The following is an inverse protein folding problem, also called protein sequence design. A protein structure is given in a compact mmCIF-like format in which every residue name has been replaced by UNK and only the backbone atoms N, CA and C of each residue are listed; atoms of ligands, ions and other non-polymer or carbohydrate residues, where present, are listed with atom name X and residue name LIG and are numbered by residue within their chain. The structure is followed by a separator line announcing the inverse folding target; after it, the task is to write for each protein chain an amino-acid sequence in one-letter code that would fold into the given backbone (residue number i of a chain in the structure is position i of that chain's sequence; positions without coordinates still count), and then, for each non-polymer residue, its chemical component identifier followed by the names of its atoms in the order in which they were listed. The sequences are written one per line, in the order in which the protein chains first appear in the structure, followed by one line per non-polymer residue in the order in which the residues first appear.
data_IF_615877112873
#
_entry.id   IF_615877112873
#
_cell.length_a   1.000
_cell.length_b   1.000
_cell.length_c   1.000
_cell.angle_alpha   90.00
_cell.angle_beta   90.00
_cell.angle_gamma   90.00
#
_symmetry.space_group_name_H-M   'P 1'
#
loop_
_entity.id
_entity.type
_entity.pdbx_description
1 polymer ?
#
# COMPACT_ATOMS: atom_id res chain seq x y z
N UNK A 1 32.30 -1.04 18.94
CA UNK A 1 31.50 -0.41 18.18
C UNK A 1 30.63 0.07 19.20
N UNK A 2 30.53 1.61 18.73
CA UNK A 2 29.53 2.43 20.48
C UNK A 2 28.00 1.80 20.07
N UNK A 3 27.73 1.70 21.43
CA UNK A 3 26.59 1.37 21.50
C UNK A 3 25.26 1.85 20.93
N UNK A 4 25.37 3.21 20.40
CA UNK A 4 24.79 4.05 19.94
C UNK A 4 24.50 3.63 17.92
N UNK A 5 25.46 2.88 17.84
CA UNK A 5 25.79 2.65 16.12
C UNK A 5 24.90 1.34 16.05
N UNK A 6 25.43 0.38 17.23
CA UNK A 6 24.26 -0.99 17.13
C UNK A 6 23.18 -0.44 17.24
N UNK A 7 22.42 0.24 18.03
CA UNK A 7 20.78 0.54 17.95
C UNK A 7 20.15 1.19 16.85
N UNK A 8 21.45 1.91 15.77
CA UNK A 8 21.07 2.41 14.59
C UNK A 8 20.68 1.59 13.64
N UNK A 9 21.60 0.60 13.64
CA UNK A 9 21.81 -0.41 12.64
C UNK A 9 20.18 -1.27 12.97
N UNK A 10 20.13 -1.96 14.15
CA UNK A 10 18.76 -2.61 14.62
C UNK A 10 17.61 -1.85 13.84
N UNK A 11 17.80 -0.88 14.55
CA UNK A 11 16.57 0.45 14.21
C UNK A 11 15.94 0.49 12.06
N UNK A 12 17.38 0.70 11.43
CA UNK A 12 17.31 0.68 9.98
C UNK A 12 16.50 -1.08 9.94
N UNK A 13 17.71 -2.29 10.14
CA UNK A 13 16.58 -3.66 9.67
C UNK A 13 15.53 -3.96 10.01
N UNK A 14 14.89 -3.40 10.86
CA UNK A 14 13.63 -3.02 11.45
C UNK A 14 12.40 -2.08 10.68
N UNK A 15 13.02 -0.90 9.84
CA UNK A 15 12.47 -0.01 9.17
C UNK A 15 12.19 -0.88 8.27
N UNK A 16 13.45 -1.45 7.65
CA UNK A 16 13.81 -2.50 6.12
C UNK A 16 12.55 -3.50 6.28
N UNK A 17 12.67 -4.02 7.47
CA UNK A 17 11.59 -5.11 7.26
C UNK A 17 10.07 -5.10 7.41
N UNK A 18 9.78 -3.77 8.17
CA UNK A 18 8.39 -3.30 7.76
C UNK A 18 8.09 -2.45 6.95
N UNK A 19 9.20 -2.24 5.89
CA UNK A 19 8.48 -1.64 4.92
C UNK A 19 8.25 -2.75 3.48
N UNK A 20 8.96 -4.27 3.64
CA UNK A 20 8.72 -4.29 2.58
C UNK A 20 7.25 -5.42 3.07
N UNK A 21 7.24 -5.48 4.55
CA UNK A 21 5.91 -5.80 4.85
C UNK A 21 4.52 -5.51 4.26
N UNK A 22 4.90 -3.85 4.55
CA UNK A 22 3.76 -3.18 4.11
C UNK A 22 3.88 -2.84 2.58
N UNK A 23 4.70 -3.34 1.50
CA UNK A 23 5.18 -3.61 0.30
C UNK A 23 4.04 -4.49 -0.41
N UNK A 24 4.46 -5.63 0.35
CA UNK A 24 3.53 -7.14 0.43
C UNK A 24 2.04 -6.70 0.63
N UNK A 25 1.71 -6.42 1.53
CA UNK A 25 0.60 -6.11 2.15
C UNK A 25 -0.05 -5.08 0.74
N UNK A 26 0.64 -4.16 0.44
CA UNK A 26 0.22 -3.18 -0.45
C UNK A 26 -0.29 -4.25 -1.68
N UNK A 27 0.83 -5.25 -2.51
CA UNK A 27 0.58 -5.85 -3.67
C UNK A 27 -0.91 -6.80 -3.55
N UNK A 28 -0.74 -7.03 -2.36
CA UNK A 28 -2.58 -8.33 -2.04
C UNK A 28 -4.03 -7.10 -2.40
N UNK A 29 -3.66 -5.90 -2.21
CA UNK A 29 -5.11 -5.13 -1.96
C UNK A 29 -4.59 -4.72 -3.46
N UNK A 30 -5.75 -5.25 -4.60
CA UNK A 30 -5.53 -4.48 -6.12
C UNK A 30 -6.65 -3.07 -5.70
N UNK A 31 -6.78 -2.74 -5.46
CA UNK A 31 -7.62 -1.23 -5.20
C UNK A 31 -8.86 -1.62 -5.98
N UNK A 32 -8.87 -0.21 -6.59
CA UNK A 32 -10.04 -0.21 -7.76
C UNK A 32 -11.43 0.74 -7.44
N UNK A 33 -12.45 0.79 -8.03
CA UNK A 33 -13.40 1.25 -7.76
C UNK A 33 -14.55 0.23 -8.99
N UNK A 34 -15.94 0.57 -8.20
CA UNK A 34 -17.08 0.37 -8.65
C UNK A 34 -17.61 1.28 -9.81
N UNK A 35 -17.71 0.35 -11.07
CA UNK A 35 -18.24 1.73 -12.12
C UNK A 35 -19.94 0.86 -12.68
N UNK A 36 -21.02 1.47 -12.82
CA UNK A 36 -22.19 1.43 -13.53
C UNK A 36 -22.13 1.73 -15.07
N UNK A 37 -22.09 0.35 -15.62
CA UNK A 37 -22.64 0.36 -17.09
C UNK A 37 -24.00 -0.18 -17.16
N UNK A 38 -24.28 1.11 -18.46
CA UNK A 38 -25.98 0.58 -19.11
C UNK A 38 -25.59 0.15 -20.41
N UNK A 39 -26.00 -0.66 -20.51
CA UNK A 39 -26.41 -2.07 -21.48
C UNK A 39 -28.04 -3.22 -22.09
N UNK A 40 -28.87 -2.07 -22.88
CA UNK A 40 -29.85 -2.87 -23.62
C UNK A 40 -30.71 -2.35 -22.65
N UNK A 41 -30.30 -1.36 -21.87
CA UNK A 41 -31.39 -1.00 -20.95
C UNK A 41 -31.40 -1.02 -19.50
N UNK A 42 -30.27 -2.50 -19.30
CA UNK A 42 -29.88 -2.72 -18.23
C UNK A 42 -28.79 -2.26 -17.18
N UNK A 43 -29.10 -2.04 -15.95
CA UNK A 43 -27.56 -1.75 -15.28
C UNK A 43 -27.03 -2.69 -14.80
N UNK A 44 -25.76 -2.39 -14.68
CA UNK A 44 -24.73 -4.05 -14.31
C UNK A 44 -23.22 -2.83 -13.82
N UNK A 45 -23.03 -3.75 -12.72
CA UNK A 45 -21.98 -3.27 -11.95
C UNK A 45 -21.10 -4.28 -12.46
N UNK A 46 -19.60 -3.10 -11.92
CA UNK A 46 -18.26 -3.95 -12.58
C UNK A 46 -17.33 -3.38 -11.33
N UNK A 47 -16.33 -4.13 -10.76
CA UNK A 47 -15.39 -3.84 -9.95
C UNK A 47 -14.07 -3.38 -11.12
N UNK A 48 -13.77 -2.17 -11.27
CA UNK A 48 -12.62 -2.06 -12.08
C UNK A 48 -11.01 -1.88 -11.31
N UNK A 49 -10.64 -2.62 -11.67
CA UNK A 49 -8.58 -2.85 -10.93
C UNK A 49 -7.80 -2.44 -12.20
N UNK A 50 -6.40 -2.07 -11.36
CA UNK A 50 -5.31 -2.11 -12.18
C UNK A 50 -4.67 -3.10 -11.60
N UNK A 51 -4.27 -3.97 -12.53
CA UNK A 51 -3.54 -5.60 -12.82
C UNK A 51 -1.75 -4.75 -13.64
N UNK A 52 -0.75 -4.39 -13.47
CA UNK A 52 0.31 -3.80 -13.56
C UNK A 52 -0.55 -3.01 -14.90
N UNK A 53 -0.10 -3.04 -15.95
CA UNK A 53 -0.26 -1.86 -16.87
C UNK A 53 -2.05 -2.75 -17.63
N UNK A 54 -2.14 -3.31 -17.15
CA UNK A 54 -4.12 -3.41 -18.03
C UNK A 54 -4.90 -3.24 -16.90
N UNK A 55 -6.17 -2.71 -17.24
CA UNK A 55 -6.96 -2.54 -16.53
C UNK A 55 -8.10 -3.34 -16.60
N UNK A 56 -8.55 -4.15 -15.57
CA UNK A 56 -9.88 -5.13 -15.47
C UNK A 56 -10.98 -5.17 -14.62
N UNK A 57 -11.69 -5.22 -15.97
CA UNK A 57 -13.26 -5.05 -15.06
C UNK A 57 -13.84 -6.33 -14.75
N UNK A 58 -14.17 -6.42 -13.42
CA UNK A 58 -14.68 -7.73 -12.92
C UNK A 58 -15.77 -7.57 -12.42
N UNK A 59 -17.03 -8.18 -13.45
CA UNK A 59 -18.18 -8.38 -13.19
C UNK A 59 -18.91 -8.86 -11.70
N UNK A 60 -19.62 -7.32 -11.21
CA UNK A 60 -20.32 -7.49 -9.76
C UNK A 60 -21.53 -7.78 -9.32
N UNK A 61 -22.65 -8.20 -10.88
CA UNK A 61 -24.20 -8.46 -10.78
C UNK A 61 -24.73 -6.80 -11.09
N UNK A 62 -26.01 -6.71 -11.43
CA UNK A 62 -27.11 -5.97 -11.50
C UNK A 62 -27.43 -5.03 -10.18
N UNK A 63 -27.35 -5.35 -8.81
CA UNK A 63 -27.03 -4.91 -7.53
C UNK A 63 -25.75 -4.65 -7.21
N UNK A 64 -25.65 -3.60 -6.40
CA UNK A 64 -24.46 -3.68 -5.38
C UNK A 64 -25.04 -3.87 -3.68
N UNK A 65 -24.63 -4.64 -3.12
CA UNK A 65 -24.68 -4.59 -1.72
C UNK A 65 -23.99 -3.37 -1.03
N UNK A 66 -24.82 -3.27 0.22
CA UNK A 66 -23.72 -2.02 1.27
C UNK A 66 -22.54 -2.38 1.76
N UNK A 67 -22.53 -3.90 1.79
CA UNK A 67 -21.69 -4.62 2.46
C UNK A 67 -20.13 -4.44 1.37
N UNK A 68 -20.27 -4.83 -0.09
CA UNK A 68 -19.42 -4.84 -1.63
C UNK A 68 -18.97 -2.90 -1.43
N UNK A 69 -19.60 -2.00 -1.08
CA UNK A 69 -19.22 -0.64 -1.29
C UNK A 69 -18.19 -0.70 0.33
N UNK A 70 -18.92 -1.11 1.42
CA UNK A 70 -17.94 -1.01 2.44
C UNK A 70 -16.75 -1.70 2.46
N UNK A 71 -16.50 -2.79 1.90
CA UNK A 71 -15.68 -3.62 1.63
C UNK A 71 -14.30 -3.00 0.59
N UNK A 72 -15.07 -2.32 -0.05
CA UNK A 72 -13.80 -1.39 -1.25
C UNK A 72 -13.15 -0.34 -0.42
N UNK A 73 -14.01 0.39 0.00
CA UNK A 73 -14.14 1.53 0.83
C UNK A 73 -12.83 1.11 1.90
N UNK A 74 -12.89 0.00 2.86
CA UNK A 74 -11.78 -0.40 3.43
C UNK A 74 -10.61 -0.59 2.74
N UNK A 75 -10.95 -1.14 1.59
CA UNK A 75 -9.88 -1.54 0.77
C UNK A 75 -8.98 -0.21 0.84
N UNK A 76 -9.32 0.48 -0.01
CA UNK A 76 -9.24 1.77 -0.39
C UNK A 76 -8.20 2.42 0.92
N UNK A 77 -8.98 2.43 1.95
CA UNK A 77 -8.62 3.14 3.03
C UNK A 77 -7.38 2.59 3.72
N UNK A 78 -6.87 1.10 3.91
CA UNK A 78 -6.20 0.73 3.62
C UNK A 78 -4.85 1.03 2.93
N UNK A 79 -5.15 0.35 1.31
CA UNK A 79 -3.83 1.11 0.46
C UNK A 79 -3.36 2.68 0.79
N UNK A 80 -4.59 3.52 1.27
CA UNK A 80 -3.54 4.96 1.33
C UNK A 80 -2.77 4.41 2.35
N UNK A 81 -3.68 4.36 3.87
CA UNK A 81 -2.61 4.13 4.96
C UNK A 81 -1.25 3.41 4.61
N UNK A 82 -1.03 2.27 4.33
CA UNK A 82 0.42 1.43 3.57
C UNK A 82 1.28 2.19 2.95
N UNK A 83 0.46 2.68 1.53
CA UNK A 83 1.67 3.87 0.68
C UNK A 83 2.41 5.46 1.78
N UNK A 84 1.26 5.69 2.47
CA UNK A 84 1.25 7.14 3.64
C UNK A 84 2.78 6.27 4.77
N UNK A 85 2.59 5.12 5.32
CA UNK A 85 3.66 4.43 6.47
C UNK A 85 5.29 4.01 5.39
N UNK A 86 4.70 3.67 4.08
CA UNK A 86 5.84 3.38 3.48
C UNK A 86 6.60 4.51 3.06
N UNK A 87 6.17 5.42 2.59
CA UNK A 87 6.70 6.72 2.16
C UNK A 87 7.50 7.39 3.50
N UNK A 88 6.83 7.41 4.49
CA UNK A 88 7.39 7.58 5.53
C UNK A 88 8.81 6.87 6.31
N UNK A 89 8.22 5.47 6.28
CA UNK A 89 9.98 4.68 6.76
C UNK A 89 10.76 4.57 5.36
N UNK A 90 10.85 5.57 4.27
CA UNK A 90 11.66 5.77 3.18
C UNK A 90 12.14 6.72 4.02
N UNK A 91 11.58 7.57 4.35
CA UNK A 91 12.62 8.44 4.78
C UNK A 91 13.25 8.43 5.81
N UNK A 92 12.49 7.34 6.47
CA UNK A 92 13.40 6.98 7.85
C UNK A 92 14.76 6.47 7.65
N UNK A 93 14.54 4.74 6.84
CA UNK A 93 15.73 4.45 5.89
C UNK A 93 17.14 5.28 5.31
N UNK A 94 16.31 6.38 4.54
CA UNK A 94 17.54 7.48 4.37
C UNK A 94 17.87 8.18 5.06
N UNK A 95 17.38 8.67 6.28
CA UNK A 95 17.69 9.38 7.39
C UNK A 95 18.81 8.20 8.66
N UNK A 96 18.56 7.38 8.50
CA UNK A 96 19.41 5.96 9.40
C UNK A 96 20.57 5.78 8.49
N UNK A 97 20.49 5.27 7.45
CA UNK A 97 21.74 5.65 6.50
C UNK A 97 22.54 6.83 6.21
N UNK A 98 22.40 7.73 6.43
CA UNK A 98 23.27 8.72 5.98
C UNK A 98 23.77 9.06 7.74
N UNK A 99 22.96 8.55 9.05
CA UNK A 99 23.41 8.71 10.17
C UNK A 99 24.53 7.51 10.38
N UNK A 100 24.29 6.85 9.50
CA UNK A 100 25.25 5.89 9.97
C UNK A 100 26.64 5.77 8.96
N UNK A 101 26.66 6.77 8.29
CA UNK A 101 27.74 7.00 6.84
C UNK A 101 28.58 8.48 7.29
N UNK A 102 27.83 9.32 8.34
CA UNK A 102 28.50 10.30 9.36
C UNK A 102 28.97 10.09 10.01
N UNK A 103 30.30 10.00 9.96
CA UNK A 103 31.17 10.60 10.97
C UNK A 103 31.18 9.42 12.30
N UNK A 104 32.43 8.59 11.42
CA UNK A 104 33.62 8.68 13.05
C UNK A 104 33.89 10.35 13.14
N UNK A 105 33.20 10.85 14.25
CA UNK A 105 33.80 11.91 14.86
C UNK A 105 35.17 11.33 15.58
N UNK A 106 36.30 11.98 15.33
CA UNK A 106 37.71 11.94 15.89
C UNK A 106 37.46 12.61 17.36
#
# INVERSE_FOLDING_TARGET
MGVIKGVLREELENSIRMKRDYEKALGSYPGGCFVQKKIKGHKYYYLVIRDGEKVKFIYKGKRLSKEDIAQLEKSKRLRKKYKQLIQKLNKQIKYLRKSLRGKEDV
#
